data_IF_749963977758
#
_entry.id   IF_749963977758
#
_cell.length_a   1.000
_cell.length_b   1.000
_cell.length_c   1.000
_cell.angle_alpha   90.00
_cell.angle_beta   90.00
_cell.angle_gamma   90.00
#
_symmetry.space_group_name_H-M   'P 1'
#
loop_
_entity.id
_entity.type
_entity.pdbx_description
1 polymer ?
#
# COMPACT_ATOMS: atom_id res chain seq x y z
N UNK A 1 -14.13 -2.62 0.82
CA UNK A 1 -12.33 -1.89 1.01
C UNK A 1 -11.31 -2.88 0.22
N UNK A 2 -10.62 -4.55 1.03
CA UNK A 2 -9.57 -4.80 0.44
C UNK A 2 -9.85 -5.16 -1.23
N UNK A 3 -11.05 -5.38 -1.37
CA UNK A 3 -11.06 -5.17 -3.09
C UNK A 3 -10.33 -4.14 -3.97
N UNK A 4 -10.87 -3.08 -3.17
CA UNK A 4 -10.59 -1.94 -3.74
C UNK A 4 -9.04 -1.75 -3.92
N UNK A 5 -8.23 -1.35 -2.61
CA UNK A 5 -7.15 -1.69 -2.40
C UNK A 5 -6.00 -3.18 -3.52
N UNK A 6 -6.62 -3.79 -3.60
CA UNK A 6 -6.17 -5.33 -4.43
C UNK A 6 -6.21 -4.85 -5.85
N UNK A 7 -7.47 -4.12 -6.18
CA UNK A 7 -7.87 -3.55 -7.82
C UNK A 7 -7.11 -2.83 -7.68
N UNK A 8 -6.70 -1.50 -7.35
CA UNK A 8 -6.07 -0.72 -7.55
C UNK A 8 -4.35 -0.91 -7.59
N UNK A 9 -3.92 -2.22 -6.76
CA UNK A 9 -2.77 -2.27 -7.00
C UNK A 9 -2.31 -3.74 -7.24
N UNK A 10 -3.13 -4.47 -8.12
CA UNK A 10 -2.76 -5.58 -9.02
C UNK A 10 -2.27 -5.48 -9.60
N UNK A 11 -1.10 -4.55 -10.64
CA UNK A 11 -0.36 -4.37 -11.44
C UNK A 11 0.66 -3.52 -10.55
N UNK A 12 1.06 -3.33 -9.60
CA UNK A 12 1.83 -2.78 -8.99
C UNK A 12 2.97 -4.26 -8.84
N UNK A 13 4.25 -3.69 -9.43
CA UNK A 13 5.45 -4.26 -9.27
C UNK A 13 6.25 -4.55 -8.03
N UNK A 14 7.15 -5.23 -7.94
CA UNK A 14 8.10 -5.22 -6.46
C UNK A 14 8.82 -3.81 -6.78
N UNK A 15 9.26 -3.11 -8.06
CA UNK A 15 9.83 -1.97 -8.05
C UNK A 15 8.81 -0.55 -7.77
N UNK A 16 7.65 -0.25 -7.62
CA UNK A 16 6.71 0.30 -7.93
C UNK A 16 6.80 0.89 -5.86
N UNK A 17 6.94 1.94 -6.17
CA UNK A 17 6.66 2.36 -4.88
C UNK A 17 5.20 2.93 -4.46
N UNK A 18 5.14 2.01 -3.24
CA UNK A 18 3.75 2.10 -2.52
C UNK A 18 3.68 2.73 -1.05
N UNK A 19 3.03 3.32 -1.04
CA UNK A 19 2.29 3.97 0.62
C UNK A 19 1.45 4.74 1.02
N UNK A 20 1.09 4.69 2.39
CA UNK A 20 -0.20 4.97 2.37
C UNK A 20 -0.01 6.25 3.45
N UNK A 21 -1.08 7.12 4.12
CA UNK A 21 -0.69 7.88 5.03
C UNK A 21 -2.47 7.89 5.15
N UNK A 22 -2.50 8.52 6.63
CA UNK A 22 -3.78 8.72 7.19
C UNK A 22 -4.29 9.83 7.40
N UNK A 23 -5.61 10.61 6.22
CA UNK A 23 -5.77 11.94 6.01
C UNK A 23 -6.44 12.53 7.32
N UNK A 24 -7.55 11.95 8.09
CA UNK A 24 -8.09 11.58 8.90
C UNK A 24 -8.00 10.23 9.80
N UNK A 25 -9.27 10.38 11.13
CA UNK A 25 -9.06 9.16 12.08
C UNK A 25 -9.89 8.26 11.15
N UNK A 26 -10.59 8.33 9.96
CA UNK A 26 -11.40 7.42 9.46
C UNK A 26 -11.34 7.25 8.13
N UNK A 27 -10.05 7.82 7.47
CA UNK A 27 -9.77 7.67 5.95
C UNK A 27 -8.47 7.85 5.75
N UNK A 28 -8.13 6.86 4.73
CA UNK A 28 -6.94 6.94 4.78
C UNK A 28 -6.58 6.41 3.08
N UNK A 29 -5.46 7.26 2.79
CA UNK A 29 -4.91 7.56 1.32
C UNK A 29 -3.64 6.48 0.85
N UNK A 30 -4.16 5.70 0.00
CA UNK A 30 -3.08 4.51 -0.25
C UNK A 30 -2.76 4.88 -1.90
N UNK A 31 -1.60 4.97 -1.96
CA UNK A 31 -0.55 5.94 -3.18
C UNK A 31 0.22 4.82 -4.26
N UNK A 32 0.34 4.78 -5.23
CA UNK A 32 1.58 3.76 -6.48
C UNK A 32 2.48 5.07 -6.76
N UNK A 33 3.54 5.14 -6.61
CA UNK A 33 3.93 5.57 -7.63
C UNK A 33 4.62 4.81 -8.46
N UNK A 34 4.41 5.17 -10.33
CA UNK A 34 5.20 4.42 -11.14
C UNK A 34 6.64 5.16 -11.49
N UNK A 35 7.63 4.46 -12.38
CA UNK A 35 9.18 4.21 -12.61
C UNK A 35 9.06 5.51 -13.01
N UNK A 36 8.17 6.37 -13.93
CA UNK A 36 8.17 7.44 -14.48
C UNK A 36 7.96 8.62 -13.68
N UNK A 37 7.18 8.28 -12.47
CA UNK A 37 7.35 9.24 -11.40
C UNK A 37 5.80 9.40 -10.67
N UNK A 38 4.82 9.39 -12.11
CA UNK A 38 3.68 10.07 -11.72
C UNK A 38 3.06 8.79 -10.85
N UNK A 39 2.20 9.27 -9.75
CA UNK A 39 1.35 9.17 -8.50
C UNK A 39 0.03 8.81 -8.52
N UNK A 40 -0.65 7.78 -8.47
CA UNK A 40 -1.60 7.56 -8.54
C UNK A 40 -2.18 7.68 -7.01
N UNK A 41 -3.11 7.80 -6.38
CA UNK A 41 -4.04 7.41 -5.11
C UNK A 41 -5.26 7.25 -5.17
N UNK A 42 -5.85 6.01 -4.03
CA UNK A 42 -7.34 6.16 -3.76
C UNK A 42 -7.20 6.75 -2.32
N UNK A 43 -8.37 7.02 -2.18
CA UNK A 43 -8.92 7.27 -0.38
C UNK A 43 -10.10 5.78 -0.54
N UNK A 44 -9.84 5.82 0.74
CA UNK A 44 -10.39 4.94 1.88
C UNK A 44 -11.10 4.96 3.10
N UNK A 45 -12.33 4.94 3.52
CA UNK A 45 -12.77 5.07 4.74
C UNK A 45 -12.76 4.04 5.48
N UNK A 46 -11.56 3.78 6.13
CA UNK A 46 -10.95 3.35 7.29
C UNK A 46 -10.01 3.56 8.28
N UNK A 47 -9.72 2.63 9.27
CA UNK A 47 -8.67 3.02 10.38
C UNK A 47 -7.59 2.68 9.62
N UNK A 48 -6.01 3.05 10.05
CA UNK A 48 -5.17 2.72 9.61
C UNK A 48 -4.71 1.18 9.80
N UNK A 49 -4.80 1.03 11.29
CA UNK A 49 -4.56 -0.13 11.53
C UNK A 49 -5.18 -1.41 10.68
N UNK A 50 -6.39 -1.35 9.83
CA UNK A 50 -7.05 -1.79 9.34
C UNK A 50 -6.33 -1.83 8.04
N UNK A 51 -6.35 -0.89 6.82
CA UNK A 51 -5.43 -0.85 5.94
C UNK A 51 -4.29 -1.05 6.12
N UNK A 52 -3.23 -1.43 7.45
CA UNK A 52 -1.83 -1.83 7.27
C UNK A 52 -2.17 -3.60 7.60
N UNK A 53 -2.97 -4.02 8.43
CA UNK A 53 -3.77 -5.35 8.05
C UNK A 53 -3.69 -5.65 7.11
N UNK A 54 -4.83 -5.25 6.10
CA UNK A 54 -5.13 -5.59 4.68
C UNK A 54 -3.80 -5.75 3.74
N UNK A 55 -2.86 -4.48 3.73
CA UNK A 55 -1.52 -4.47 2.81
C UNK A 55 -0.81 -5.34 3.20
N UNK A 56 -0.88 -5.82 4.50
CA UNK A 56 -0.19 -7.67 4.80
C UNK A 56 -0.43 -8.64 4.47
N UNK A 57 -2.02 -8.89 4.29
CA UNK A 57 -2.73 -9.68 3.96
C UNK A 57 -2.68 -9.61 2.39
N UNK A 58 -2.29 -8.87 1.43
CA UNK A 58 -1.76 -8.52 0.11
C UNK A 58 -0.61 -8.82 0.12
N UNK A 59 0.56 -9.17 0.90
CA UNK A 59 1.81 -9.29 0.74
C UNK A 59 2.42 -8.20 0.82
N UNK A 60 2.17 -7.33 1.01
CA UNK A 60 3.32 -6.15 1.47
C UNK A 60 3.15 -5.49 2.95
N UNK A 61 5.19 -5.50 3.13
CA UNK A 61 5.32 -5.24 4.14
C UNK A 61 5.32 -4.05 4.37
N UNK A 62 4.96 -3.07 5.16
CA UNK A 62 4.80 -1.41 5.48
C UNK A 62 5.77 -1.11 6.60
N UNK A 63 6.58 0.07 6.50
CA UNK A 63 7.28 0.33 7.94
C UNK A 63 6.61 1.99 7.40
N UNK A 64 7.16 2.64 9.16
CA UNK A 64 6.94 4.31 9.14
C UNK A 64 8.32 4.68 8.23
N UNK A 65 8.09 5.92 7.27
CA UNK A 65 8.87 6.67 6.70
C UNK A 65 9.65 7.00 8.05
N UNK A 66 11.04 6.79 7.99
CA UNK A 66 12.05 7.65 8.94
C UNK A 66 12.33 9.17 8.67
N UNK A 67 11.99 9.70 7.84
CA UNK A 67 12.10 11.18 6.47
C UNK A 67 11.46 12.16 7.83
N UNK A 68 12.02 13.29 8.86
CA UNK A 68 11.33 13.89 9.63
C UNK A 68 11.06 15.27 8.73
N UNK A 69 11.19 15.22 7.47
CA UNK A 69 10.40 16.58 7.31
C UNK A 69 9.65 16.29 5.97
N UNK A 70 8.34 14.83 5.87
CA UNK A 70 7.53 14.81 5.25
C UNK A 70 6.67 14.39 6.35
N UNK A 71 5.53 14.44 5.95
CA UNK A 71 4.60 13.53 6.62
C UNK A 71 4.30 12.19 7.05
N UNK A 72 4.13 11.82 8.23
CA UNK A 72 3.91 10.68 8.47
C UNK A 72 3.35 9.31 7.28
N UNK A 73 4.49 8.63 6.85
CA UNK A 73 3.35 7.82 5.65
C UNK A 73 4.20 6.60 6.22
N UNK A 74 3.14 5.50 5.80
CA UNK A 74 3.88 4.19 5.91
C UNK A 74 4.41 3.63 4.45
N UNK A 75 5.37 3.46 4.44
CA UNK A 75 6.17 2.80 2.73
C UNK A 75 5.78 1.43 2.60
N UNK A 76 5.11 1.32 1.35
CA UNK A 76 4.91 -0.55 1.59
C UNK A 76 5.66 -1.38 0.39
N UNK A 77 6.11 -2.20 0.51
CA UNK A 77 7.11 -3.01 -0.40
C UNK A 77 6.76 -4.26 -0.51
N UNK A 78 6.15 -4.64 -1.99
CA UNK A 78 5.63 -6.31 -1.69
C UNK A 78 6.53 -6.86 -1.58
N UNK A 79 5.84 -7.39 -0.78
CA UNK A 79 7.33 -9.33 -0.52
C UNK A 79 6.98 -10.02 -1.55
N UNK A 80 5.43 -10.83 -1.48
CA UNK A 80 5.01 -12.28 -2.37
C UNK A 80 4.96 -11.47 -3.70
N UNK A 81 5.90 -12.35 -4.87
CA UNK A 81 5.27 -11.84 -5.90
C UNK A 81 3.88 -12.41 -6.39
N UNK A 82 2.54 -12.15 -6.62
CA UNK A 82 1.02 -12.71 -7.07
C UNK A 82 1.49 -14.39 -7.63
N UNK A 83 2.52 -14.51 -8.13
CA UNK A 83 2.84 -15.91 -8.65
C UNK A 83 3.14 -16.78 -7.94
N UNK A 84 3.60 -16.58 -6.71
CA UNK A 84 4.17 -17.37 -5.74
C UNK A 84 2.99 -17.91 -4.72
N UNK A 85 2.28 -17.01 -4.82
CA UNK A 85 0.82 -17.95 -3.95
C UNK A 85 -0.15 -18.82 -5.05
N UNK A 86 0.20 -19.22 -6.10
CA UNK A 86 -0.02 -20.82 -6.93
C UNK A 86 1.11 -21.76 -6.08
N UNK A 87 2.05 -21.54 -5.89
CA UNK A 87 3.23 -23.05 -5.47
C UNK A 87 3.25 -23.46 -3.99
N UNK A 88 2.09 -22.75 -3.09
CA UNK A 88 1.65 -22.99 -1.51
C UNK A 88 0.52 -24.03 -1.10
N UNK A 89 -0.56 -24.12 -2.66
CA UNK A 89 -1.42 -25.53 -2.38
C UNK A 89 -1.09 -26.93 -3.31
#
# INVERSE_FOLDING_TARGET
MEEKVQEFLKDSTKEQKVFFESLNNQTERVCQQTESGDISCIELAAAETKLFATMQSLGFICTLSADPNRPTVFECKRELDTNERKERL
#
